data_IF_093235279966
#
_entry.id   IF_093235279966
#
_cell.length_a   1.000
_cell.length_b   1.000
_cell.length_c   1.000
_cell.angle_alpha   90.00
_cell.angle_beta   90.00
_cell.angle_gamma   90.00
#
_symmetry.space_group_name_H-M   'P 1'
#
loop_
_entity.id
_entity.type
_entity.pdbx_description
1 polymer ?
#
# COMPACT_ATOMS: atom_id res chain seq x y z
N UNK A 1 -52.13 -49.31 84.38
CA UNK A 1 -52.33 -50.58 83.24
C UNK A 1 -52.70 -49.78 81.93
N UNK A 2 -52.14 -49.76 80.88
CA UNK A 2 -51.84 -51.31 80.99
C UNK A 2 -50.10 -51.60 79.74
N UNK A 3 -50.05 -50.87 79.22
CA UNK A 3 -48.61 -51.18 77.77
C UNK A 3 -47.65 -50.44 77.90
N UNK A 4 -46.50 -50.51 77.41
CA UNK A 4 -45.91 -50.95 76.35
C UNK A 4 -46.35 -50.76 74.96
N UNK A 5 -45.61 -50.60 73.97
CA UNK A 5 -43.79 -51.05 73.13
C UNK A 5 -43.71 -50.52 71.89
N UNK A 6 -42.34 -50.24 71.66
CA UNK A 6 -40.78 -50.40 72.34
C UNK A 6 -40.43 -49.81 71.24
N UNK A 7 -38.74 -49.98 71.64
CA UNK A 7 -37.07 -49.60 71.33
C UNK A 7 -36.77 -49.36 69.75
N UNK A 8 -35.83 -48.84 69.38
CA UNK A 8 -34.45 -48.23 70.34
C UNK A 8 -33.78 -47.68 68.77
N UNK A 9 -32.86 -47.62 69.20
CA UNK A 9 -31.09 -46.99 68.92
C UNK A 9 -30.84 -47.42 67.13
N UNK A 10 -30.39 -46.24 65.98
CA UNK A 10 -29.11 -46.22 65.35
C UNK A 10 -28.97 -44.84 64.78
N UNK A 11 -28.28 -43.66 65.02
CA UNK A 11 -26.79 -43.78 65.58
C UNK A 11 -25.88 -43.74 64.01
N UNK A 12 -24.86 -42.57 64.23
CA UNK A 12 -23.79 -42.30 63.22
C UNK A 12 -23.99 -42.51 61.87
N UNK A 13 -23.94 -41.19 61.66
CA UNK A 13 -23.05 -40.46 60.71
C UNK A 13 -22.40 -41.06 59.39
N UNK A 14 -22.45 -40.55 58.19
CA UNK A 14 -21.79 -40.81 56.85
C UNK A 14 -20.07 -40.41 56.95
N UNK A 15 -19.63 -41.50 57.17
CA UNK A 15 -18.22 -41.33 56.94
C UNK A 15 -17.50 -42.45 56.59
N UNK A 16 -16.91 -42.67 55.44
CA UNK A 16 -15.72 -43.99 55.62
C UNK A 16 -16.70 -44.97 54.94
N UNK A 17 -17.18 -45.39 53.95
CA UNK A 17 -17.68 -45.80 52.82
C UNK A 17 -17.32 -45.39 51.15
N UNK A 18 -16.62 -45.75 50.12
CA UNK A 18 -15.57 -46.63 50.13
C UNK A 18 -14.47 -46.53 49.43
N UNK A 19 -13.43 -46.71 50.29
CA UNK A 19 -12.34 -47.28 49.34
C UNK A 19 -12.25 -48.70 49.02
N UNK A 20 -11.28 -48.60 47.99
CA UNK A 20 -11.20 -50.12 47.43
C UNK A 20 -12.33 -49.98 46.69
N UNK A 21 -12.19 -49.81 45.26
CA UNK A 21 -12.38 -50.59 44.22
C UNK A 21 -11.46 -50.04 43.23
N UNK A 22 -10.50 -50.52 43.53
CA UNK A 22 -9.19 -50.53 43.03
C UNK A 22 -9.15 -51.03 41.31
N UNK A 23 -8.00 -51.35 40.26
CA UNK A 23 -7.73 -51.72 39.62
C UNK A 23 -8.32 -52.69 38.65
N UNK A 24 -8.55 -52.25 37.79
CA UNK A 24 -8.37 -53.01 35.74
C UNK A 24 -8.50 -51.70 35.00
N UNK A 25 -7.64 -50.78 34.95
CA UNK A 25 -6.10 -50.96 33.97
C UNK A 25 -6.46 -50.14 32.43
N UNK A 26 -5.84 -49.70 31.88
CA UNK A 26 -5.06 -48.72 30.56
C UNK A 26 -6.35 -47.97 29.86
N UNK A 27 -5.55 -46.98 29.42
CA UNK A 27 -6.06 -46.52 28.35
C UNK A 27 -6.67 -45.90 27.54
N UNK A 28 -7.30 -44.45 28.21
CA UNK A 28 -7.08 -43.26 27.14
C UNK A 28 -6.93 -42.09 27.74
N UNK A 29 -5.71 -41.36 27.16
CA UNK A 29 -5.31 -40.42 27.90
C UNK A 29 -5.77 -39.28 27.03
N UNK A 30 -6.27 -38.67 27.75
CA UNK A 30 -6.78 -36.75 27.36
C UNK A 30 -7.42 -36.51 28.09
N UNK A 31 -6.79 -35.80 29.60
CA UNK A 31 -6.11 -34.90 29.36
C UNK A 31 -6.16 -33.87 27.97
N UNK A 32 -7.32 -33.39 28.23
CA UNK A 32 -7.36 -32.03 27.82
C UNK A 32 -6.53 -30.98 28.43
N UNK A 33 -5.33 -30.66 27.62
CA UNK A 33 -4.27 -29.34 27.85
C UNK A 33 -5.61 -28.56 27.71
N UNK A 34 -5.34 -27.50 28.67
CA UNK A 34 -4.32 -26.57 28.66
C UNK A 34 -3.31 -26.90 27.28
N UNK A 35 -3.72 -26.77 26.04
CA UNK A 35 -3.13 -26.29 24.90
C UNK A 35 -3.10 -25.10 24.71
N UNK A 36 -2.17 -24.43 24.64
CA UNK A 36 -1.71 -23.27 24.50
C UNK A 36 -2.68 -22.56 23.87
N UNK A 37 -3.49 -21.36 23.95
CA UNK A 37 -3.91 -20.37 23.58
C UNK A 37 -2.27 -19.53 22.81
N UNK A 38 -1.68 -20.27 21.70
CA UNK A 38 -0.68 -19.61 21.56
C UNK A 38 -0.81 -18.11 20.83
N UNK A 39 -0.82 -17.06 21.85
CA UNK A 39 -0.78 -15.46 21.56
C UNK A 39 0.41 -15.39 20.90
N UNK A 40 0.78 -15.94 19.91
CA UNK A 40 2.25 -15.76 19.11
C UNK A 40 1.24 -14.91 17.77
N UNK A 41 2.18 -13.66 17.70
CA UNK A 41 1.28 -12.90 17.24
C UNK A 41 0.80 -11.69 17.64
N UNK A 42 1.11 -10.86 18.85
CA UNK A 42 0.91 -9.38 19.22
C UNK A 42 1.36 -8.65 18.41
N UNK A 43 0.31 -8.86 16.58
CA UNK A 43 1.39 -7.85 15.44
C UNK A 43 0.26 -6.49 15.95
N UNK A 44 1.37 -5.07 16.51
CA UNK A 44 1.19 -4.17 16.77
C UNK A 44 -0.04 -3.42 15.77
N UNK A 45 -0.61 -2.98 16.02
CA UNK A 45 -1.51 -2.27 15.16
C UNK A 45 -0.47 -1.06 14.04
N UNK A 46 -0.70 -0.66 12.58
CA UNK A 46 -0.24 -0.19 11.89
C UNK A 46 -1.07 1.14 12.18
N UNK A 47 -0.21 2.08 11.58
CA UNK A 47 -0.88 3.50 11.59
C UNK A 47 -0.92 3.97 10.30
N UNK A 48 -1.96 4.61 9.99
CA UNK A 48 -2.16 5.42 8.60
C UNK A 48 -2.56 6.56 8.49
N UNK A 49 -1.97 7.24 8.00
CA UNK A 49 -2.35 8.92 7.92
C UNK A 49 -2.61 9.21 6.51
N UNK A 50 -3.74 9.76 6.03
CA UNK A 50 -4.00 10.17 4.55
C UNK A 50 -4.91 11.65 4.64
N UNK A 51 -3.76 12.56 3.61
CA UNK A 51 -4.20 13.39 3.32
C UNK A 51 -4.31 14.15 1.96
N UNK A 52 -5.08 15.06 1.32
CA UNK A 52 -5.31 15.25 0.12
C UNK A 52 -5.87 16.57 -0.29
N UNK A 53 -5.48 16.87 -1.47
CA UNK A 53 -6.62 18.47 -2.24
C UNK A 53 -6.98 18.20 -3.01
N UNK A 54 -8.43 18.04 -3.84
CA UNK A 54 -9.27 18.54 -2.73
C UNK A 54 -9.63 17.11 -1.29
N UNK A 55 -10.52 17.61 -0.57
CA UNK A 55 -11.24 16.46 -0.30
C UNK A 55 -11.54 15.23 -0.52
N UNK A 56 -11.23 13.91 0.00
CA UNK A 56 -11.46 13.09 -0.41
C UNK A 56 -11.99 11.36 -0.13
N UNK A 57 -12.76 10.91 -0.48
CA UNK A 57 -12.82 9.74 0.51
C UNK A 57 -12.09 8.34 -0.10
N UNK A 58 -11.64 7.88 1.01
CA UNK A 58 -11.05 6.74 0.81
C UNK A 58 -11.26 5.42 1.38
N UNK A 59 -10.92 4.25 0.27
CA UNK A 59 -10.95 2.79 0.96
C UNK A 59 -9.60 2.00 0.98
N UNK A 60 -9.65 1.23 1.85
CA UNK A 60 -8.71 -0.11 1.86
C UNK A 60 -9.43 -0.49 1.29
N UNK A 61 -8.88 -2.09 0.03
CA UNK A 61 -9.49 -3.58 -0.26
C UNK A 61 -10.88 -3.09 -0.59
N UNK A 62 -11.24 -1.78 -1.26
CA UNK A 62 -12.85 -1.46 -1.33
C UNK A 62 -13.62 -1.53 -0.85
N UNK A 63 -13.03 -1.64 0.92
CA UNK A 63 -13.98 -1.11 1.79
C UNK A 63 -13.69 0.61 2.06
N UNK A 64 -14.82 1.00 1.97
CA UNK A 64 -14.53 3.04 2.85
C UNK A 64 -14.35 2.62 4.62
N UNK A 65 -13.45 3.65 4.55
CA UNK A 65 -12.45 3.75 6.03
C UNK A 65 -13.30 5.05 5.59
N UNK A 66 -12.91 6.28 5.91
CA UNK A 66 -13.27 7.77 6.14
C UNK A 66 -13.04 8.39 4.63
N UNK A 67 -13.05 9.73 5.32
CA UNK A 67 -12.48 11.12 4.09
C UNK A 67 -11.15 11.47 4.39
N UNK A 68 -10.35 12.03 3.94
CA UNK A 68 -9.16 13.40 4.10
C UNK A 68 -9.47 14.07 5.04
N UNK A 69 -8.75 14.55 5.84
CA UNK A 69 -7.84 13.97 6.31
C UNK A 69 -7.90 13.26 7.32
N UNK A 70 -7.33 12.01 6.92
CA UNK A 70 -7.75 10.80 7.76
C UNK A 70 -6.36 10.24 8.85
N UNK A 71 -6.87 10.04 9.96
CA UNK A 71 -6.08 9.27 10.74
C UNK A 71 -6.81 7.92 11.63
N UNK A 72 -5.81 6.59 11.47
CA UNK A 72 -5.91 5.32 12.67
C UNK A 72 -5.04 4.82 13.04
N UNK A 73 -4.69 4.53 13.85
CA UNK A 73 -3.86 4.10 14.70
C UNK A 73 -3.97 2.15 15.20
N UNK A 74 -5.29 1.98 14.69
CA UNK A 74 -5.60 0.57 15.08
C UNK A 74 -5.72 -0.06 13.65
N UNK A 75 -5.42 -0.04 12.75
CA UNK A 75 -5.30 -0.80 11.34
C UNK A 75 -4.44 -2.12 11.69
N UNK A 76 -4.67 -3.12 10.84
CA UNK A 76 -3.71 -4.49 11.15
C UNK A 76 -3.26 -4.49 10.46
N UNK A 77 -2.02 -4.89 10.32
CA UNK A 77 -0.45 -4.73 9.59
C UNK A 77 -0.80 -6.13 8.56
N UNK A 78 -0.14 -5.46 7.08
CA UNK A 78 -0.56 -5.59 5.94
C UNK A 78 -0.23 -5.23 4.87
N UNK A 79 -0.30 -5.92 3.75
CA UNK A 79 -0.54 -5.27 2.23
C UNK A 79 -2.27 -5.07 2.09
N UNK A 80 -1.92 -3.84 1.62
CA UNK A 80 -3.58 -2.99 0.92
C UNK A 80 -3.84 -2.25 0.11
N UNK A 81 -4.49 -2.43 -1.22
CA UNK A 81 -5.11 -1.95 -1.86
C UNK A 81 -5.81 -0.68 -1.76
N UNK A 82 -5.18 0.76 -1.52
CA UNK A 82 -5.66 1.91 -0.86
C UNK A 82 -6.24 2.66 -2.64
N UNK A 83 -7.41 2.93 -2.15
CA UNK A 83 -8.40 4.17 -3.24
C UNK A 83 -8.69 5.37 -3.05
N UNK A 84 -8.06 6.53 -3.47
CA UNK A 84 -8.45 7.94 -2.80
C UNK A 84 -9.27 8.89 -3.82
N UNK A 85 -10.71 8.82 -3.46
CA UNK A 85 -11.21 9.72 -4.65
C UNK A 85 -12.12 10.90 -4.24
N UNK A 86 -11.69 11.86 -5.11
CA UNK A 86 -12.46 12.95 -5.15
C UNK A 86 -13.45 13.78 -6.52
N UNK A 87 -14.76 13.45 -6.63
CA UNK A 87 -15.30 13.65 -7.66
C UNK A 87 -14.80 12.50 -9.21
N UNK A 88 -14.62 12.87 -10.01
CA UNK A 88 -13.92 12.14 -10.94
C UNK A 88 -12.51 11.93 -10.75
N UNK A 89 -11.79 12.62 -9.69
CA UNK A 89 -10.66 12.07 -9.65
C UNK A 89 -10.33 11.18 -8.95
N UNK A 90 -9.31 10.22 -9.25
CA UNK A 90 -9.08 8.93 -8.10
C UNK A 90 -7.41 8.88 -8.55
N UNK A 91 -6.62 8.41 -7.51
CA UNK A 91 -5.55 7.51 -7.30
C UNK A 91 -5.45 6.40 -6.46
N UNK A 92 -5.00 5.33 -6.61
CA UNK A 92 -4.90 3.60 -7.00
C UNK A 92 -3.62 3.29 -6.24
N UNK A 93 -3.26 2.76 -5.09
CA UNK A 93 -2.10 2.21 -5.57
C UNK A 93 -2.07 0.87 -4.07
N UNK A 94 -1.01 0.07 -3.97
CA UNK A 94 -0.58 -0.91 -2.86
C UNK A 94 0.21 -0.18 -1.67
N UNK A 95 -0.07 -0.07 -0.92
CA UNK A 95 0.28 0.29 0.31
C UNK A 95 0.82 -0.96 1.31
N UNK A 96 1.82 -0.87 2.20
CA UNK A 96 2.51 -1.79 2.93
C UNK A 96 2.06 -1.01 4.64
N UNK A 97 1.12 -1.50 5.09
CA UNK A 97 1.14 -0.90 7.00
C UNK A 97 2.00 -2.11 8.02
N UNK A 98 2.78 -1.36 8.17
CA UNK A 98 3.85 -2.86 8.96
C UNK A 98 3.66 -1.94 10.14
N UNK A 99 3.36 -3.07 11.28
CA UNK A 99 2.97 -3.11 12.86
C UNK A 99 3.52 -2.06 13.63
N UNK A 100 3.21 -0.97 13.90
CA UNK A 100 4.16 -0.21 15.06
C UNK A 100 4.42 0.69 14.57
N UNK A 101 4.24 1.12 13.18
CA UNK A 101 4.94 2.27 12.66
C UNK A 101 3.51 2.97 11.97
N UNK A 102 3.90 4.38 11.25
CA UNK A 102 3.21 5.36 10.56
C UNK A 102 3.31 5.02 9.27
N UNK A 103 2.74 5.18 8.40
CA UNK A 103 2.59 5.19 6.67
C UNK A 103 1.71 6.18 6.53
N UNK A 104 2.44 7.70 5.69
CA UNK A 104 1.90 8.76 5.38
C UNK A 104 1.28 8.68 3.90
N UNK A 105 0.44 9.20 3.41
CA UNK A 105 0.18 9.30 2.25
C UNK A 105 -0.87 10.62 2.09
N UNK A 106 -0.06 11.45 0.77
CA UNK A 106 -0.34 13.07 0.57
C UNK A 106 -0.52 12.98 -0.83
N UNK A 107 -1.86 13.47 -0.98
CA UNK A 107 -2.20 13.12 -2.67
C UNK A 107 -2.81 14.78 -3.20
N UNK A 108 -2.24 15.02 -4.10
CA UNK A 108 -2.75 16.25 -5.32
C UNK A 108 -3.90 15.48 -6.05
N UNK A 109 -5.22 15.55 -6.31
CA UNK A 109 -5.85 14.87 -6.64
C UNK A 109 -6.59 15.47 -8.23
N UNK A 110 -6.33 15.34 -9.27
CA UNK A 110 -6.78 15.90 -10.52
C UNK A 110 -7.71 14.76 -11.63
N UNK A 111 -8.49 15.49 -11.87
CA UNK A 111 -8.63 14.31 -13.41
C UNK A 111 -8.04 14.56 -14.27
N UNK A 112 -7.17 15.24 -14.59
CA UNK A 112 -5.97 14.85 -15.41
C UNK A 112 -4.64 14.47 -14.87
N UNK A 113 -4.61 13.13 -15.10
CA UNK A 113 -3.43 12.24 -14.43
C UNK A 113 -2.09 12.51 -14.24
N UNK A 114 -1.30 14.11 -15.54
CA UNK A 114 -0.45 14.79 -15.56
C UNK A 114 -1.21 15.80 -14.70
N UNK A 115 -1.64 16.36 -13.91
CA UNK A 115 -1.83 17.51 -12.67
C UNK A 115 -1.64 16.62 -11.15
N UNK A 116 -1.88 15.14 -11.07
CA UNK A 116 -1.73 14.58 -9.99
C UNK A 116 -0.59 14.45 -9.39
N UNK A 117 -0.46 14.81 -8.24
CA UNK A 117 1.20 14.70 -7.33
C UNK A 117 0.83 14.01 -6.16
N UNK A 118 1.95 13.68 -5.32
CA UNK A 118 2.02 13.45 -3.73
C UNK A 118 3.31 12.29 -3.27
N UNK A 119 3.43 12.41 -2.29
CA UNK A 119 4.06 11.04 -1.74
C UNK A 119 3.42 10.00 -1.02
N UNK A 120 4.37 8.95 -0.61
CA UNK A 120 3.62 7.70 0.24
C UNK A 120 5.05 7.61 0.67
N UNK A 121 4.81 7.88 2.51
CA UNK A 121 6.20 7.69 3.21
C UNK A 121 5.75 6.32 4.37
N UNK A 122 6.77 5.73 4.56
CA UNK A 122 6.46 4.64 5.41
C UNK A 122 8.17 3.85 5.95
N UNK A 123 7.63 3.10 6.85
CA UNK A 123 9.34 2.89 7.20
C UNK A 123 9.66 1.47 7.51
N UNK A 124 10.72 0.53 7.39
CA UNK A 124 10.97 -0.31 7.22
C UNK A 124 12.48 -0.44 8.83
N UNK A 125 11.77 -1.74 9.03
CA UNK A 125 12.40 -1.48 10.29
C UNK A 125 14.05 -2.64 10.17
N UNK A 126 15.22 -2.78 11.18
CA UNK A 126 16.23 -3.20 10.51
C UNK A 126 16.62 -2.81 9.91
N UNK A 127 16.70 -1.30 9.37
CA UNK A 127 17.43 -1.05 8.52
C UNK A 127 17.73 0.74 9.13
N UNK A 128 18.58 1.35 8.47
CA UNK A 128 18.68 2.72 8.66
C UNK A 128 18.55 3.55 7.19
N UNK A 129 18.57 5.06 7.09
CA UNK A 129 19.22 5.48 5.89
C UNK A 129 17.42 6.19 5.59
N UNK A 130 17.39 6.72 4.30
CA UNK A 130 16.45 7.09 3.18
C UNK A 130 16.64 6.66 1.88
N UNK A 131 15.50 5.68 1.48
CA UNK A 131 15.40 5.73 -0.12
C UNK A 131 13.74 6.28 -0.73
N UNK A 132 14.39 6.78 -1.76
CA UNK A 132 13.40 7.94 -2.17
C UNK A 132 13.68 6.91 -3.86
N UNK A 133 12.26 6.91 -4.28
CA UNK A 133 11.96 6.49 -5.72
C UNK A 133 10.94 7.62 -5.89
N UNK A 134 10.84 7.84 -7.37
CA UNK A 134 9.94 9.01 -7.79
C UNK A 134 9.10 8.61 -9.26
N UNK A 135 8.35 9.11 -9.95
CA UNK A 135 7.30 9.18 -10.97
C UNK A 135 7.42 10.41 -11.78
N UNK A 136 8.30 10.76 -12.60
CA UNK A 136 8.73 10.02 -13.34
C UNK A 136 10.22 9.96 -12.39
N UNK A 137 11.34 8.35 -13.02
CA UNK A 137 12.15 9.12 -12.43
C UNK A 137 13.34 9.73 -12.95
N UNK A 138 14.97 9.55 -12.23
CA UNK A 138 15.92 10.00 -12.84
C UNK A 138 15.41 11.70 -12.52
N UNK A 139 14.66 12.05 -11.19
CA UNK A 139 14.39 13.30 -10.85
C UNK A 139 15.98 13.52 -9.79
N UNK A 140 15.97 14.99 -9.50
CA UNK A 140 17.48 15.17 -8.31
C UNK A 140 16.44 15.71 -7.41
N UNK A 141 17.31 14.70 -6.32
CA UNK A 141 16.97 15.01 -5.02
C UNK A 141 17.76 15.51 -4.27
N UNK A 142 17.36 16.70 -3.36
CA UNK A 142 18.23 17.66 -2.79
C UNK A 142 17.50 17.04 -1.16
N UNK A 143 18.54 17.00 -0.52
CA UNK A 143 18.57 17.06 1.12
C UNK A 143 18.80 18.29 1.90
N UNK A 144 17.79 19.17 2.80
CA UNK A 144 18.17 20.40 3.39
C UNK A 144 18.71 21.54 2.50
N UNK A 145 18.36 21.41 0.79
CA UNK A 145 18.87 21.99 -0.01
C UNK A 145 20.19 21.47 -0.70
N UNK A 146 20.71 20.94 -0.09
CA UNK A 146 22.03 20.19 -0.81
C UNK A 146 22.02 18.80 -1.63
N UNK A 147 22.33 18.79 -2.81
CA UNK A 147 21.86 18.07 -4.05
C UNK A 147 22.69 16.80 -3.61
N UNK A 148 21.88 15.43 -3.85
CA UNK A 148 22.45 14.22 -3.11
C UNK A 148 22.73 13.52 -3.99
N UNK A 149 21.78 13.41 -5.51
CA UNK A 149 22.11 12.96 -6.57
C UNK A 149 20.40 12.18 -7.50
N UNK A 150 20.35 11.52 -7.98
CA UNK A 150 19.31 11.29 -8.52
C UNK A 150 18.04 9.86 -8.08
N UNK A 151 17.04 9.89 -8.46
CA UNK A 151 15.86 9.02 -8.08
C UNK A 151 15.74 7.62 -9.00
N UNK A 152 15.62 6.45 -8.74
CA UNK A 152 15.72 5.86 -7.33
C UNK A 152 16.99 6.34 -6.68
N UNK A 153 17.20 6.70 -5.34
CA UNK A 153 17.79 6.69 -4.36
C UNK A 153 18.15 6.16 -3.12
N UNK A 154 19.36 5.37 -2.99
CA UNK A 154 19.45 5.34 -1.64
C UNK A 154 20.36 6.13 -0.84
N UNK A 155 20.33 6.54 0.47
CA UNK A 155 21.25 7.26 1.24
C UNK A 155 21.22 6.43 2.31
N UNK A 156 22.57 5.44 2.71
CA UNK A 156 23.00 4.90 3.95
C UNK A 156 22.33 5.57 5.01
N UNK A 157 23.07 6.40 4.96
CA UNK A 157 23.14 7.77 6.47
C UNK A 157 22.60 8.64 6.41
N UNK A 158 21.91 9.31 7.56
CA UNK A 158 20.94 10.42 7.84
C UNK A 158 20.84 11.15 8.98
N UNK A 159 21.02 12.16 9.49
CA UNK A 159 21.02 12.57 11.16
C UNK A 159 20.08 11.84 11.87
N UNK A 160 19.94 11.45 13.26
CA UNK A 160 18.09 11.82 13.52
C UNK A 160 18.09 13.57 13.65
N UNK A 161 16.52 13.06 12.77
CA UNK A 161 15.96 14.57 12.90
C UNK A 161 15.06 14.96 11.87
N UNK A 162 14.67 16.10 11.88
CA UNK A 162 13.60 16.52 10.52
C UNK A 162 14.10 16.96 9.49
N UNK A 163 14.05 16.74 8.29
CA UNK A 163 14.74 16.83 7.03
C UNK A 163 13.78 17.04 5.97
N UNK A 164 13.98 18.08 5.12
CA UNK A 164 13.65 18.83 3.95
C UNK A 164 14.29 18.25 2.50
N UNK A 165 13.01 17.29 1.71
CA UNK A 165 13.47 16.97 0.73
C UNK A 165 12.67 17.53 0.05
N UNK A 166 13.69 17.48 -1.59
CA UNK A 166 13.17 18.24 -2.30
C UNK A 166 13.54 17.73 -3.77
N UNK A 167 12.27 16.98 -4.76
CA UNK A 167 12.70 16.42 -5.93
C UNK A 167 12.54 17.66 -7.17
N UNK A 168 13.50 17.50 -8.13
CA UNK A 168 12.97 18.64 -8.98
C UNK A 168 13.47 17.81 -10.25
N UNK A 169 12.93 18.08 -11.54
CA UNK A 169 12.59 17.41 -12.92
C UNK A 169 11.94 18.47 -13.96
N UNK A 170 12.86 18.81 -15.09
CA UNK A 170 12.76 19.37 -16.04
C UNK A 170 11.54 18.72 -16.93
N UNK A 171 10.75 19.69 -17.12
CA UNK A 171 9.07 20.03 -17.17
C UNK A 171 7.92 19.10 -16.25
N UNK A 172 8.18 19.47 -14.91
CA UNK A 172 7.90 18.72 -13.93
C UNK A 172 7.62 19.89 -13.10
N UNK A 173 6.97 19.87 -11.45
CA UNK A 173 6.26 20.59 -10.83
C UNK A 173 6.97 20.17 -9.62
N UNK A 174 8.17 21.00 -9.18
CA UNK A 174 9.61 20.49 -8.06
C UNK A 174 8.51 20.03 -6.83
N UNK A 175 8.71 19.28 -6.10
CA UNK A 175 7.80 18.76 -5.26
C UNK A 175 8.66 18.78 -3.83
N UNK A 176 8.43 19.30 -2.78
CA UNK A 176 9.37 19.31 -1.19
C UNK A 176 8.14 18.82 -0.48
N UNK A 177 8.94 17.75 0.59
CA UNK A 177 7.94 17.32 1.99
C UNK A 177 9.36 17.12 2.52
N UNK A 178 8.57 17.11 4.19
CA UNK A 178 9.81 16.97 5.56
C UNK A 178 9.56 15.78 6.21
N UNK A 179 10.66 14.55 5.78
CA UNK A 179 10.71 13.02 6.82
C UNK A 179 11.01 13.69 8.18
N UNK A 180 10.92 13.10 8.77
CA UNK A 180 11.74 12.40 10.32
C UNK A 180 12.46 11.45 10.13
N UNK A 181 13.64 11.22 10.39
CA UNK A 181 14.56 10.19 10.09
C UNK A 181 14.77 10.12 11.35
N UNK A 182 15.60 8.85 11.60
CA UNK A 182 16.06 7.86 12.78
C UNK A 182 16.90 6.97 12.70
N UNK A 183 18.36 6.80 12.89
CA UNK A 183 19.38 5.65 13.32
C UNK A 183 18.78 4.27 13.24
N UNK A 184 17.07 4.20 13.49
CA UNK A 184 16.23 2.71 14.21
C UNK A 184 15.75 2.13 12.80
N UNK A 185 15.15 3.29 11.79
CA UNK A 185 14.49 2.83 10.74
C UNK A 185 14.96 3.40 9.30
N UNK A 186 14.88 2.57 8.33
CA UNK A 186 14.91 3.36 6.91
C UNK A 186 13.76 4.00 6.47
N UNK A 187 13.48 5.05 6.12
CA UNK A 187 12.39 5.79 5.89
C UNK A 187 12.40 5.36 4.07
N UNK A 188 11.00 5.19 4.07
CA UNK A 188 11.21 5.19 2.20
C UNK A 188 9.79 5.62 1.58
N UNK A 189 10.51 6.05 0.71
CA UNK A 189 9.55 7.17 -0.07
C UNK A 189 9.10 6.82 -1.70
N UNK A 190 7.92 6.96 -2.03
CA UNK A 190 7.74 6.92 -3.13
C UNK A 190 6.82 8.42 -3.64
N UNK A 191 7.21 9.08 -4.64
CA UNK A 191 7.15 10.62 -4.65
C UNK A 191 6.68 10.20 -6.13
N UNK A 192 5.24 11.70 -6.73
CA UNK A 192 5.12 11.69 -7.81
C UNK A 192 4.82 13.02 -8.40
N UNK A 193 5.45 13.47 -9.31
CA UNK A 193 5.61 14.81 -9.70
C UNK A 193 4.46 15.01 -10.20
N UNK A 194 3.95 16.04 -10.51
CA UNK A 194 2.90 16.77 -11.65
C UNK A 194 3.69 17.13 -12.42
N UNK A 195 3.26 17.08 -14.10
CA UNK A 195 4.17 17.62 -15.28
C UNK A 195 3.44 19.26 -15.31
N UNK A 196 4.29 20.23 -15.89
CA UNK A 196 3.48 21.90 -16.19
C UNK A 196 2.94 21.86 -17.03
N UNK A 197 2.70 20.91 -18.04
CA UNK A 197 1.62 20.91 -19.00
C UNK A 197 0.84 20.64 -18.41
N UNK A 198 0.16 20.55 -17.31
CA UNK A 198 -0.86 20.21 -16.88
C UNK A 198 -1.61 21.54 -15.86
N UNK A 199 -0.74 22.38 -15.45
CA UNK A 199 -0.85 23.69 -15.24
C UNK A 199 -1.57 24.86 -15.88
N UNK A 200 -1.24 24.97 -17.67
CA UNK A 200 -1.76 25.83 -18.51
C UNK A 200 -2.69 25.28 -18.52
N UNK A 201 -3.70 26.66 -18.40
CA UNK A 201 -5.29 26.59 -18.84
C UNK A 201 -4.93 26.49 -20.12
N UNK A 202 -5.51 25.68 -20.98
CA UNK A 202 -5.65 25.06 -22.53
C UNK A 202 -6.18 26.59 -23.62
N UNK A 203 -5.98 27.64 -23.31
CA UNK A 203 -6.19 28.70 -23.70
C UNK A 203 -5.99 28.91 -25.76
N UNK A 204 -5.57 28.11 -26.39
CA UNK A 204 -5.54 27.75 -27.68
C UNK A 204 -6.60 26.67 -28.17
N UNK A 205 -8.07 26.91 -28.63
CA UNK A 205 -8.56 26.30 -29.28
C UNK A 205 -8.33 24.53 -29.53
N UNK A 206 -8.89 23.69 -27.90
CA UNK A 206 -8.89 22.53 -27.87
C UNK A 206 -9.07 21.88 -29.08
N UNK A 207 -8.92 21.00 -29.72
CA UNK A 207 -9.26 20.18 -31.06
C UNK A 207 -10.13 18.96 -30.58
N UNK A 208 -11.68 19.08 -30.44
CA UNK A 208 -12.37 18.33 -30.03
C UNK A 208 -11.49 16.82 -29.54
N UNK A 209 -11.24 16.68 -28.08
CA UNK A 209 -10.61 15.37 -28.00
C UNK A 209 -9.46 14.97 -28.56
N UNK A 210 -8.98 14.88 -29.01
CA UNK A 210 -8.70 13.90 -30.04
C UNK A 210 -7.65 12.70 -29.42
N UNK A 211 -8.40 11.73 -29.39
CA UNK A 211 -8.04 10.93 -29.04
C UNK A 211 -6.84 10.21 -29.63
N UNK A 212 -5.24 10.68 -29.37
CA UNK A 212 -4.35 9.94 -30.11
C UNK A 212 -4.16 8.82 -30.09
N UNK A 213 -4.60 7.67 -30.72
CA UNK A 213 -4.32 6.45 -30.90
C UNK A 213 -3.10 5.94 -31.05
N UNK A 214 -2.13 4.82 -30.55
CA UNK A 214 -1.17 4.03 -30.83
C UNK A 214 -1.62 2.98 -31.46
N UNK A 215 -1.53 2.39 -32.94
CA UNK A 215 -1.71 1.06 -33.07
C UNK A 215 -0.35 0.15 -32.88
N UNK A 216 -0.66 -0.81 -31.94
CA UNK A 216 0.33 -1.72 -32.26
C UNK A 216 1.00 -2.56 -33.08
N UNK A 217 2.20 -2.79 -33.08
CA UNK A 217 2.77 -2.92 -34.76
C UNK A 217 2.97 -4.91 -34.70
N UNK A 218 3.58 -5.48 -35.65
CA UNK A 218 3.98 -6.66 -35.75
C UNK A 218 4.90 -7.18 -34.25
N UNK A 219 4.48 -7.76 -33.57
CA UNK A 219 5.77 -8.54 -32.78
C UNK A 219 5.92 -10.19 -33.36
N UNK A 220 7.02 -10.39 -32.69
CA UNK A 220 7.17 -12.32 -33.38
C UNK A 220 6.25 -13.26 -32.31
N UNK A 221 5.80 -12.56 -31.40
CA UNK A 221 5.03 -12.88 -30.56
C UNK A 221 3.69 -12.90 -31.00
N UNK A 222 3.07 -12.06 -31.29
CA UNK A 222 1.73 -11.69 -31.66
C UNK A 222 1.15 -10.82 -30.96
N UNK A 223 1.77 -10.58 -29.59
CA UNK A 223 1.20 -9.68 -28.58
C UNK A 223 2.36 -8.55 -28.06
N UNK A 224 2.47 -7.46 -27.37
CA UNK A 224 3.18 -6.30 -26.91
C UNK A 224 2.73 -6.64 -25.26
N UNK A 225 4.00 -6.47 -24.66
CA UNK A 225 3.88 -6.28 -22.99
C UNK A 225 3.22 -5.17 -22.38
N UNK A 226 2.24 -4.87 -21.83
CA UNK A 226 2.32 -3.62 -21.17
C UNK A 226 2.39 -3.66 -19.52
N UNK A 227 3.20 -2.69 -19.05
CA UNK A 227 4.42 -2.46 -18.06
C UNK A 227 3.86 -1.58 -16.94
N UNK A 228 4.19 -1.71 -15.75
CA UNK A 228 3.36 -0.49 -14.81
C UNK A 228 3.97 0.77 -14.80
N UNK A 229 5.65 0.65 -14.99
CA UNK A 229 6.90 1.84 -15.56
C UNK A 229 7.21 1.72 -17.19
N UNK A 230 7.68 2.86 -17.50
CA UNK A 230 8.35 2.96 -18.43
C UNK A 230 10.21 2.01 -18.17
N UNK A 231 10.02 1.08 -18.11
CA UNK A 231 11.05 0.37 -17.98
C UNK A 231 10.90 -1.19 -18.61
N UNK A 232 12.10 -1.77 -19.00
CA UNK A 232 12.33 -3.48 -19.87
C UNK A 232 12.20 -4.16 -18.58
N UNK A 233 12.81 -3.99 -17.18
CA UNK A 233 12.24 -4.39 -15.84
C UNK A 233 11.20 -4.14 -15.21
N UNK A 234 10.36 -3.62 -15.60
CA UNK A 234 8.85 -3.26 -14.52
C UNK A 234 8.06 -4.24 -14.63
N UNK A 235 7.37 -4.22 -13.91
CA UNK A 235 6.25 -5.28 -13.71
C UNK A 235 5.47 -5.51 -14.67
N UNK A 236 5.42 -6.32 -15.52
CA UNK A 236 4.06 -6.60 -16.71
C UNK A 236 2.67 -6.93 -16.07
N UNK A 237 2.05 -6.09 -15.90
CA UNK A 237 0.25 -6.18 -15.87
C UNK A 237 -0.09 -6.17 -17.03
N UNK A 238 -0.03 -6.73 -18.19
CA UNK A 238 -1.39 -7.12 -19.22
C UNK A 238 -0.23 -7.28 -20.50
N UNK A 239 -1.33 -7.72 -21.74
CA UNK A 239 -0.54 -7.73 -22.87
C UNK A 239 -2.07 -6.92 -23.78
N UNK A 240 -1.20 -6.91 -24.70
CA UNK A 240 -2.46 -6.07 -26.27
C UNK A 240 -1.74 -6.87 -27.15
N UNK A 241 -2.54 -7.24 -28.41
CA UNK A 241 -2.23 -8.26 -29.21
C UNK A 241 -1.83 -7.35 -30.28
N UNK A 242 -0.54 -7.54 -31.48
CA UNK A 242 -0.60 -6.63 -32.82
C UNK A 242 -2.14 -6.47 -33.49
N UNK A 243 -1.98 -5.36 -33.50
CA UNK A 243 -2.94 -4.15 -34.18
C UNK A 243 -4.23 -4.08 -33.59
N UNK A 244 -4.19 -3.83 -32.01
CA UNK A 244 -5.03 -3.40 -31.26
C UNK A 244 -4.65 -1.69 -31.45
N UNK A 245 -5.88 -0.89 -31.43
CA UNK A 245 -5.69 0.61 -30.69
C UNK A 245 -6.16 1.22 -30.06
N UNK A 246 -4.90 1.50 -29.19
CA UNK A 246 -4.90 2.11 -27.90
C UNK A 246 -5.03 3.53 -27.64
N UNK A 247 -5.98 4.23 -26.88
CA UNK A 247 -5.80 5.54 -26.59
C UNK A 247 -4.42 5.91 -25.87
N UNK A 248 -3.74 6.78 -26.25
CA UNK A 248 -2.52 7.53 -25.48
C UNK A 248 -2.69 8.50 -24.19
N UNK A 249 -1.96 8.05 -23.03
CA UNK A 249 -2.14 8.88 -22.09
C UNK A 249 -1.17 9.81 -21.97
N UNK A 250 0.19 8.97 -22.51
CA UNK A 250 1.54 9.95 -22.44
C UNK A 250 2.21 9.43 -23.31
N UNK A 251 3.21 10.29 -23.71
CA UNK A 251 4.58 9.42 -24.40
C UNK A 251 5.71 9.89 -24.24
N UNK A 252 6.92 9.31 -23.91
CA UNK A 252 7.89 9.66 -24.16
C UNK A 252 9.25 9.05 -25.13
N UNK A 253 10.26 9.26 -25.24
CA UNK A 253 11.12 9.00 -26.61
C UNK A 253 10.97 7.22 -26.85
N UNK A 254 11.00 6.35 -25.83
CA UNK A 254 11.09 4.92 -25.83
C UNK A 254 9.92 4.38 -25.52
N UNK A 255 8.92 4.70 -24.35
CA UNK A 255 7.47 4.16 -23.99
C UNK A 255 6.29 5.06 -24.37
N UNK A 256 5.53 4.66 -24.76
CA UNK A 256 3.79 4.71 -24.90
C UNK A 256 2.89 5.01 -23.48
N UNK A 257 2.75 5.71 -22.30
CA UNK A 257 1.56 5.11 -21.79
C UNK A 257 0.15 4.87 -22.33
N UNK A 258 -0.46 3.83 -22.38
CA UNK A 258 -2.15 3.66 -22.68
C UNK A 258 -2.68 3.08 -22.14
N UNK A 259 -3.93 3.70 -22.14
CA UNK A 259 -5.68 2.76 -21.87
C UNK A 259 -5.46 1.27 -22.47
N UNK A 260 -5.27 0.46 -21.82
CA UNK A 260 -5.96 -0.41 -21.98
C UNK A 260 -7.02 -1.57 -20.63
N UNK A 261 -8.04 -2.04 -21.29
CA UNK A 261 -8.80 -3.14 -20.24
C UNK A 261 -9.01 -2.23 -19.03
N UNK A 262 -9.49 -0.75 -19.10
CA UNK A 262 -9.98 -0.35 -18.06
C UNK A 262 -9.42 -0.10 -16.97
N UNK A 263 -7.69 0.07 -17.34
CA UNK A 263 -6.12 0.36 -16.70
C UNK A 263 -5.61 1.00 -17.40
N UNK A 264 -4.37 1.46 -17.02
CA UNK A 264 -3.06 2.23 -17.64
C UNK A 264 -1.91 1.42 -17.30
N UNK A 265 -0.80 1.50 -19.09
CA UNK A 265 -0.11 1.43 -18.54
C UNK A 265 0.78 1.20 -19.64
N UNK A 266 2.49 1.36 -19.39
CA UNK A 266 3.42 1.86 -20.29
C UNK A 266 3.53 0.57 -21.52
N UNK A 267 3.29 0.86 -23.23
CA UNK A 267 4.30 -0.31 -24.19
C UNK A 267 5.26 0.46 -24.65
N UNK A 268 6.49 -0.11 -25.18
CA UNK A 268 7.80 0.22 -25.70
C UNK A 268 7.30 0.91 -27.27
N UNK A 269 7.57 2.74 -27.41
CA UNK A 269 7.32 2.96 -28.85
C UNK A 269 7.66 2.45 -29.74
N UNK A 270 8.58 1.93 -29.63
CA UNK A 270 9.12 1.07 -30.92
C UNK A 270 8.39 -0.42 -31.45
N UNK A 271 7.11 -0.16 -30.95
CA UNK A 271 6.21 -1.23 -31.38
C UNK A 271 4.76 -0.63 -31.16
N UNK A 272 4.74 0.72 -31.22
CA UNK A 272 3.64 1.28 -31.61
C UNK A 272 3.65 2.64 -32.60
N UNK A 273 2.45 2.53 -33.28
CA UNK A 273 2.11 3.74 -34.33
C UNK A 273 1.54 4.39 -34.23
N UNK A 274 1.39 5.91 -33.88
CA UNK A 274 0.49 7.23 -33.92
C UNK A 274 -0.60 6.53 -35.13
N UNK A 275 -1.37 6.89 -34.72
CA UNK A 275 -3.02 6.81 -36.26
C UNK A 275 -3.26 8.19 -36.42
#
# INVERSE_FOLDING_TARGET
>A
MPHRTTNDKRLTTKAKFLKYLLLVTCHLSIVFLLSGCSAVGSNKPAALQVTSVPEASIFLDGKHIGKTPFFSDQIKSGEYLLKITASEASYVDKIVLTGGTLTVVNRELSNNFLAQSGETLWLDSGKRGLFVSSLPGEANMTINGRLIGKTPLLVDEIEDGEHKITLTKEGFIDREFTIKASSKYQVMANVTLASEVAKTPQSSPVPLPQIEKVKVLATSLGFLRVRREPSLTAAEIGRVKTGDELEVVQETKDWVQVKFAGKQGWISAQYAKKL
#
